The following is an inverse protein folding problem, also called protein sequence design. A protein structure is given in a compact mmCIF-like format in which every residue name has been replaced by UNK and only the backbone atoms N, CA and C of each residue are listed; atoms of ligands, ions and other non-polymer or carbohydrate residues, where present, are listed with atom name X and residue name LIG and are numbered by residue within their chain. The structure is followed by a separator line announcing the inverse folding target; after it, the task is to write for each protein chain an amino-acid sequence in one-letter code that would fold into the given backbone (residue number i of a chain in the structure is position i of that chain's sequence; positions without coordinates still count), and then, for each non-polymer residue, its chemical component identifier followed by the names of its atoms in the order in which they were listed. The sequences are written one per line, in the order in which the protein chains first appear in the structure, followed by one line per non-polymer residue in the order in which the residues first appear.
data_IF_149861237011
#
_entry.id   IF_149861237011
#
_cell.length_a   1.000
_cell.length_b   1.000
_cell.length_c   1.000
_cell.angle_alpha   90.00
_cell.angle_beta   90.00
_cell.angle_gamma   90.00
#
_symmetry.space_group_name_H-M   'P 1'
#
loop_
_entity.id
_entity.type
_entity.pdbx_description
1 polymer ?
#
# COMPACT_ATOMS: atom_id res chain seq x y z
N UNK A 1 4.54 -0.53 -10.90
CA UNK A 1 3.74 -1.37 -9.97
C UNK A 1 2.55 -1.79 -10.49
N UNK A 2 2.00 -3.03 -10.99
CA UNK A 2 0.79 -3.62 -10.79
C UNK A 2 0.58 -4.45 -9.96
N UNK A 3 -0.90 -4.23 -9.86
CA UNK A 3 -1.97 -5.37 -8.39
C UNK A 3 -1.74 -6.22 -8.52
N UNK A 4 -1.49 -7.35 -10.05
CA UNK A 4 -1.41 -8.80 -10.11
C UNK A 4 -0.13 -9.22 -9.39
N UNK A 5 1.43 -8.27 -9.40
CA UNK A 5 2.76 -8.67 -9.18
C UNK A 5 2.81 -8.35 -7.96
N UNK A 6 2.24 -7.36 -7.15
CA UNK A 6 1.61 -7.29 -5.98
C UNK A 6 0.99 -8.81 -5.01
N UNK A 7 0.44 -8.92 -5.72
CA UNK A 7 -0.32 -10.36 -4.93
C UNK A 7 0.53 -11.68 -4.86
N UNK A 8 1.31 -11.47 -6.27
CA UNK A 8 2.05 -13.00 -6.04
C UNK A 8 3.33 -12.77 -5.19
N UNK A 9 4.00 -11.23 -4.91
CA UNK A 9 4.85 -11.11 -3.93
C UNK A 9 4.54 -11.52 -2.62
N UNK A 10 3.16 -10.96 -2.60
CA UNK A 10 2.87 -11.00 -0.90
C UNK A 10 2.30 -12.60 -0.74
N UNK A 11 2.37 -13.54 -1.91
CA UNK A 11 2.46 -15.01 -1.48
C UNK A 11 3.87 -15.74 -1.45
N UNK A 12 4.89 -15.23 -2.30
CA UNK A 12 6.23 -15.70 -2.15
C UNK A 12 6.92 -15.50 -1.43
N UNK A 13 6.78 -14.08 -1.24
CA UNK A 13 7.85 -13.78 0.13
C UNK A 13 6.78 -13.10 1.14
N UNK A 14 5.97 -13.22 2.01
CA UNK A 14 4.87 -12.91 2.46
C UNK A 14 6.31 -11.53 3.73
N UNK A 15 7.18 -12.71 4.17
CA UNK A 15 7.79 -12.20 5.48
C UNK A 15 8.94 -11.00 5.48
N UNK A 16 9.32 -10.97 3.53
CA UNK A 16 10.39 -9.91 3.44
C UNK A 16 10.04 -8.65 3.51
N UNK A 17 10.83 -7.45 3.75
CA UNK A 17 10.62 -6.82 3.72
C UNK A 17 9.83 -5.37 3.07
N UNK A 18 8.71 -5.08 2.86
CA UNK A 18 8.56 -4.58 1.37
C UNK A 18 8.86 -3.74 0.46
N UNK A 19 9.80 -2.34 1.42
CA UNK A 19 10.54 -2.00 0.55
C UNK A 19 11.87 -2.45 -0.40
N UNK A 20 12.19 -3.83 -0.30
CA UNK A 20 12.94 -4.06 -0.92
C UNK A 20 12.06 -4.66 -1.90
N UNK A 21 10.87 -4.98 -2.10
CA UNK A 21 10.29 -5.57 -3.65
C UNK A 21 9.00 -4.87 -4.00
N UNK A 22 8.33 -3.93 -3.35
CA UNK A 22 7.58 -2.52 -3.62
C UNK A 22 7.97 -1.28 -3.76
N UNK A 23 7.73 -0.25 -4.48
CA UNK A 23 8.22 1.07 -4.57
C UNK A 23 8.01 1.86 -3.21
N UNK A 24 8.98 2.10 -2.49
CA UNK A 24 9.28 2.57 -1.66
C UNK A 24 8.10 3.93 -1.53
N UNK A 25 7.83 4.33 -2.34
CA UNK A 25 6.26 5.62 -2.09
C UNK A 25 5.17 5.09 -1.85
N UNK A 26 4.94 4.11 -2.00
CA UNK A 26 3.70 3.21 -1.89
C UNK A 26 4.00 2.63 -0.59
N UNK A 27 5.27 1.97 0.02
CA UNK A 27 5.49 0.78 1.68
C UNK A 27 5.05 2.22 2.14
N UNK A 28 5.41 3.64 2.12
CA UNK A 28 5.68 4.99 3.22
C UNK A 28 4.42 5.17 3.34
N UNK A 29 3.51 5.62 2.19
CA UNK A 29 2.16 5.66 2.56
C UNK A 29 1.09 4.76 2.77
N UNK A 30 1.40 3.40 2.49
CA UNK A 30 1.00 2.30 3.28
C UNK A 30 1.03 2.14 4.50
N UNK A 31 2.51 2.33 5.28
CA UNK A 31 2.52 2.11 6.44
C UNK A 31 2.37 3.44 7.13
N UNK A 32 2.03 4.58 6.45
CA UNK A 32 1.60 5.97 7.20
C UNK A 32 0.17 5.71 7.91
N UNK A 33 -0.76 5.26 6.68
CA UNK A 33 -1.97 5.14 6.87
C UNK A 33 -2.47 3.71 7.83
N UNK A 34 -1.38 2.42 7.71
CA UNK A 34 -1.45 1.48 8.93
C UNK A 34 -0.84 2.10 10.56
N UNK A 35 -0.38 3.04 10.70
CA UNK A 35 0.16 3.14 11.77
C UNK A 35 1.40 2.58 11.94
N UNK A 36 2.20 1.51 10.82
CA UNK A 36 3.34 0.51 10.72
C UNK A 36 4.23 1.13 10.41
N UNK A 37 5.92 0.93 11.20
CA UNK A 37 6.77 2.00 10.77
C UNK A 37 7.37 0.86 9.11
N UNK A 38 7.73 1.94 8.11
CA UNK A 38 7.52 1.71 6.76
C UNK A 38 9.09 0.92 6.88
N UNK A 39 10.22 0.90 8.00
CA UNK A 39 11.56 0.35 7.87
C UNK A 39 11.25 -1.54 8.21
N UNK A 40 10.29 -1.82 8.98
CA UNK A 40 10.04 -2.73 9.19
C UNK A 40 8.77 -4.06 8.36
N UNK A 41 7.87 -3.17 8.24
CA UNK A 41 6.87 -3.23 7.32
C UNK A 41 7.30 -4.46 5.95
N UNK A 42 6.18 -6.10 6.58
CA UNK A 42 6.71 -7.01 5.80
C UNK A 42 5.71 -6.66 4.40
N UNK A 43 6.19 -7.39 3.05
CA UNK A 43 5.03 -7.67 2.06
C UNK A 43 3.59 -8.39 2.50
N UNK A 44 3.52 -8.73 3.62
CA UNK A 44 2.08 -9.36 3.38
C UNK A 44 1.76 -8.05 4.14
N UNK A 45 2.04 -7.13 5.50
CA UNK A 45 1.98 -6.12 6.02
C UNK A 45 1.26 -5.30 5.11
N UNK A 46 1.70 -4.77 4.17
CA UNK A 46 1.96 -4.24 2.98
C UNK A 46 0.43 -4.12 2.28
N UNK A 47 0.73 -5.68 1.94
CA UNK A 47 -0.63 -5.92 1.07
C UNK A 47 -2.07 -5.95 1.98
N UNK A 48 -2.10 -6.30 3.27
CA UNK A 48 -2.88 -6.04 4.16
C UNK A 48 -3.65 -4.91 4.01
N UNK A 49 -2.54 -3.67 3.98
CA UNK A 49 -2.46 -2.42 4.39
C UNK A 49 -3.06 -1.72 3.28
N UNK A 50 -2.90 -2.05 2.03
CA UNK A 50 -3.90 -2.19 0.93
C UNK A 50 -5.24 -2.55 0.92
N UNK A 51 -5.34 -3.74 1.29
CA UNK A 51 -6.52 -4.22 0.89
C UNK A 51 -7.68 -3.85 2.52
N UNK A 52 -7.06 -3.34 3.00
CA UNK A 52 -7.85 -2.70 4.76
C UNK A 52 -8.63 -1.32 4.14
N UNK A 53 -8.13 -0.50 3.06
CA UNK A 53 -8.78 0.65 2.54
C UNK A 53 -9.56 0.08 1.09
N UNK A 54 -9.91 -1.16 0.62
CA UNK A 54 -11.09 -1.63 0.14
C UNK A 54 -11.76 -2.62 1.14
N UNK A 55 -12.20 -2.16 2.65
CA UNK A 55 -12.86 -3.01 3.35
C UNK A 55 -12.08 -4.23 3.96
N UNK A 56 -11.36 -4.61 3.39
CA UNK A 56 -10.94 -5.88 4.14
C UNK A 56 -10.70 -5.69 5.61
N UNK A 57 -11.19 -6.55 6.40
CA UNK A 57 -11.44 -6.44 7.89
C UNK A 57 -9.76 -7.45 8.78
N UNK A 58 -9.60 -8.48 7.58
CA UNK A 58 -8.31 -9.66 7.84
C UNK A 58 -8.78 -10.00 9.46
N UNK A 59 -10.06 -10.56 9.66
CA UNK A 59 -10.24 -11.49 10.79
C UNK A 59 -9.79 -13.18 10.77
N UNK A 60 -9.50 -13.31 11.84
CA UNK A 60 -9.13 -15.19 11.82
C UNK A 60 -10.27 -15.79 11.23
N UNK A 61 -9.85 -16.66 9.85
CA UNK A 61 -10.58 -17.03 9.18
C UNK A 61 -10.85 -16.53 7.88
N UNK A 62 -11.43 -15.39 7.45
CA UNK A 62 -11.51 -14.73 6.75
C UNK A 62 -11.11 -15.15 5.12
N UNK A 63 -9.84 -15.54 4.94
CA UNK A 63 -9.44 -16.29 3.72
C UNK A 63 -8.94 -15.12 3.17
N UNK A 64 -7.99 -14.55 2.01
CA UNK A 64 -7.25 -13.56 1.41
C UNK A 64 -8.08 -12.27 1.32
N UNK A 65 -7.75 -11.77 0.71
CA UNK A 65 -8.58 -10.32 0.51
C UNK A 65 -9.03 -10.90 -1.13
N UNK A 66 -10.22 -10.67 -1.46
CA UNK A 66 -10.88 -10.54 -2.53
C UNK A 66 -10.15 -9.54 -3.97
N UNK A 67 -10.63 -9.53 -5.34
CA UNK A 67 -10.30 -8.70 -6.41
C UNK A 67 -10.96 -7.32 -6.06
N UNK A 68 -12.40 -7.50 -5.87
CA UNK A 68 -12.76 -5.95 -5.57
C UNK A 68 -12.06 -5.30 -4.04
N UNK A 69 -11.80 -5.72 -2.98
CA UNK A 69 -11.53 -5.39 -2.21
C UNK A 69 -10.08 -4.33 -2.54
N UNK A 70 -9.07 -5.90 -3.00
CA UNK A 70 -7.82 -5.17 -3.70
C UNK A 70 -7.74 -3.76 -4.74
N UNK A 71 -8.44 -3.83 -6.04
CA UNK A 71 -8.50 -2.70 -6.39
C UNK A 71 -9.14 -1.77 -5.40
N UNK A 72 -10.01 -1.52 -5.26
CA UNK A 72 -10.54 -0.61 -4.46
C UNK A 72 -9.45 0.14 -3.39
N UNK A 73 -8.42 -1.11 -2.90
CA UNK A 73 -7.57 -0.52 -1.74
C UNK A 73 -6.83 0.10 -2.61
N UNK A 74 -6.28 -0.60 -3.72
CA UNK A 74 -4.93 -0.11 -4.40
C UNK A 74 -5.25 1.39 -5.11
N UNK A 75 -6.71 1.75 -5.71
CA UNK A 75 -7.20 2.97 -6.12
C UNK A 75 -6.75 4.31 -5.43
N UNK A 76 -7.26 3.50 -3.92
CA UNK A 76 -7.38 4.52 -2.90
C UNK A 76 -5.61 5.27 -2.36
N UNK A 77 -5.03 3.64 -2.70
CA UNK A 77 -3.59 4.13 -2.23
C UNK A 77 -2.84 5.19 -3.48
N UNK A 78 -3.42 5.10 -4.89
CA UNK A 78 -2.84 5.42 -5.23
C UNK A 78 -3.41 6.84 -5.54
N UNK A 79 -4.52 7.46 -5.34
CA UNK A 79 -5.11 8.67 -5.15
C UNK A 79 -4.40 9.24 -4.04
N UNK A 80 -3.91 9.16 -2.84
CA UNK A 80 -3.06 9.13 -1.99
C UNK A 80 -1.66 9.77 -2.02
N UNK A 81 -1.03 8.87 -3.22
CA UNK A 81 0.15 9.25 -4.06
C UNK A 81 0.11 10.66 -4.90
N UNK A 82 -0.68 10.36 -5.69
CA UNK A 82 -1.11 11.61 -7.06
C UNK A 82 -1.53 12.76 -5.76
N UNK A 83 -2.36 12.95 -4.55
CA UNK A 83 -2.71 13.88 -3.93
C UNK A 83 -1.08 14.70 -3.32
N UNK A 84 -0.03 13.61 -2.38
CA UNK A 84 0.89 14.16 -2.18
C UNK A 84 2.03 14.43 -3.07
N UNK A 85 2.20 13.74 -4.33
CA UNK A 85 2.49 14.61 -5.58
C UNK A 85 2.35 16.03 -6.08
N UNK A 86 0.87 16.23 -6.13
CA UNK A 86 0.72 17.56 -6.50
C UNK A 86 0.47 18.53 -5.18
N UNK A 87 0.40 18.20 -4.13
CA UNK A 87 0.94 19.11 -3.22
C UNK A 87 2.17 19.02 -3.12
N UNK A 88 2.94 18.47 -3.20
CA UNK A 88 4.78 18.77 -2.90
C UNK A 88 4.90 19.59 -4.59
N UNK A 89 4.19 19.86 -5.42
CA UNK A 89 4.50 20.68 -6.99
C UNK A 89 3.76 22.10 -6.36
N UNK A 90 2.46 22.03 -5.85
CA UNK A 90 2.22 23.18 -5.68
C UNK A 90 2.75 24.23 -4.92
N UNK A 91 3.55 23.50 -3.44
CA UNK A 91 4.36 24.40 -2.85
C UNK A 91 5.53 24.31 -3.34
N UNK A 92 6.15 23.54 -3.76
CA UNK A 92 7.38 24.06 -4.66
C UNK A 92 7.06 25.64 -5.91
N UNK A 93 5.68 25.98 -6.50
CA UNK A 93 5.31 26.68 -7.00
C UNK A 93 4.87 28.15 -6.24
N UNK A 94 4.48 27.87 -4.95
CA UNK A 94 3.54 28.88 -4.18
C UNK A 94 4.82 29.57 -3.07
N UNK A 95 6.02 28.69 -2.99
CA UNK A 95 7.58 29.37 -2.18
C UNK A 95 7.62 30.75 -3.21
N UNK A 96 7.30 32.24 -3.30
CA UNK A 96 7.98 33.08 -3.36
C UNK A 96 9.85 33.06 -3.73
#
# INVERSE_FOLDING_TARGET
MRLLQLRVLSRQCPDELARAVIPTDIVLVVAHLSGHPAKTMTVQQCWHGIARHGGYLGRKGDGPPGWKTLWLGWMYIQNVLQGMQLASLLSNQLDL
#
